data_IF_947007434386
#
_entry.id   IF_947007434386
#
_cell.length_a   1.000
_cell.length_b   1.000
_cell.length_c   1.000
_cell.angle_alpha   90.00
_cell.angle_beta   90.00
_cell.angle_gamma   90.00
#
_symmetry.space_group_name_H-M   'P 1'
#
loop_
_entity.id
_entity.type
_entity.pdbx_description
1 polymer ?
#
# COMPACT_ATOMS: atom_id res chain seq x y z
N UNK A 1 6.28 -15.91 -8.13
CA UNK A 1 6.79 -15.68 -9.30
C UNK A 1 6.92 -17.14 -9.94
N UNK A 2 6.21 -17.20 -11.42
CA UNK A 2 6.26 -18.83 -11.65
C UNK A 2 7.20 -18.77 -13.21
N UNK A 3 8.35 -19.08 -12.94
CA UNK A 3 9.02 -19.76 -13.82
C UNK A 3 9.20 -20.79 -15.06
N UNK A 4 8.77 -20.48 -16.53
CA UNK A 4 8.87 -21.56 -17.45
C UNK A 4 9.65 -22.91 -17.60
N UNK A 5 8.87 -23.77 -18.05
CA UNK A 5 10.14 -25.12 -18.37
C UNK A 5 10.98 -24.61 -19.64
N UNK A 6 10.36 -23.54 -20.51
CA UNK A 6 10.88 -23.76 -22.05
C UNK A 6 12.37 -22.93 -22.03
N UNK A 7 13.01 -23.27 -20.77
CA UNK A 7 14.41 -22.90 -20.43
C UNK A 7 15.52 -23.56 -20.41
N UNK A 8 16.37 -23.67 -21.04
CA UNK A 8 17.56 -24.02 -21.08
C UNK A 8 18.28 -24.00 -19.22
N UNK A 9 18.79 -24.49 -18.78
CA UNK A 9 19.24 -24.82 -17.14
C UNK A 9 20.39 -23.59 -17.04
N UNK A 10 21.10 -22.90 -17.61
CA UNK A 10 21.88 -21.52 -17.58
C UNK A 10 20.53 -20.33 -17.98
N UNK A 11 20.17 -20.77 -18.91
CA UNK A 11 19.13 -19.67 -18.54
C UNK A 11 17.95 -18.86 -17.56
N UNK A 12 17.77 -20.28 -16.87
CA UNK A 12 16.55 -20.46 -16.12
C UNK A 12 17.81 -20.05 -14.63
N UNK A 13 19.28 -20.21 -14.77
CA UNK A 13 20.12 -19.99 -13.60
C UNK A 13 19.93 -18.27 -13.93
N UNK A 14 20.05 -17.65 -14.69
CA UNK A 14 20.47 -16.52 -14.68
C UNK A 14 19.35 -15.67 -14.03
N UNK A 15 17.48 -15.92 -14.65
CA UNK A 15 16.45 -15.23 -14.32
C UNK A 15 16.29 -15.43 -12.86
N UNK A 16 16.75 -16.78 -12.14
CA UNK A 16 17.11 -17.18 -10.79
C UNK A 16 17.70 -15.89 -9.95
N UNK A 17 18.80 -15.81 -10.82
CA UNK A 17 19.57 -14.85 -10.00
C UNK A 17 19.44 -13.77 -10.12
N UNK A 18 18.48 -12.88 -11.53
CA UNK A 18 18.09 -11.61 -11.39
C UNK A 18 16.95 -10.93 -10.69
N UNK A 19 16.08 -12.69 -10.00
CA UNK A 19 14.71 -12.11 -9.13
C UNK A 19 15.32 -12.12 -8.00
N UNK A 20 16.47 -12.99 -7.22
CA UNK A 20 16.97 -12.95 -6.42
C UNK A 20 17.83 -11.24 -5.78
N UNK A 21 18.23 -10.94 -6.90
CA UNK A 21 18.77 -9.70 -6.84
C UNK A 21 18.13 -8.20 -6.89
N UNK A 22 16.72 -8.40 -7.13
CA UNK A 22 15.65 -7.57 -7.63
C UNK A 22 14.24 -7.95 -6.64
N UNK A 23 14.20 -8.81 -5.17
CA UNK A 23 13.28 -9.31 -4.63
C UNK A 23 12.65 -7.81 -4.49
N UNK A 24 12.74 -7.00 -3.72
CA UNK A 24 11.91 -5.97 -3.65
C UNK A 24 11.16 -5.69 -4.59
N UNK A 25 11.48 -5.49 -5.92
CA UNK A 25 10.89 -5.21 -7.02
C UNK A 25 9.87 -6.19 -6.92
N UNK A 26 10.21 -7.66 -7.56
CA UNK A 26 8.96 -8.34 -7.57
C UNK A 26 8.35 -9.21 -6.46
N UNK A 27 8.57 -8.82 -5.46
CA UNK A 27 7.90 -9.13 -4.04
C UNK A 27 6.07 -8.89 -3.80
N UNK A 28 6.01 -7.68 -4.77
CA UNK A 28 4.76 -6.88 -4.44
C UNK A 28 4.32 -6.99 -3.38
N UNK A 29 5.17 -6.49 -2.07
CA UNK A 29 4.96 -7.00 -1.19
C UNK A 29 4.95 -5.03 -0.59
N UNK A 30 4.11 -4.65 0.13
CA UNK A 30 3.51 -3.99 0.71
C UNK A 30 4.93 -3.31 1.75
N UNK A 31 5.69 -4.82 2.47
CA UNK A 31 6.69 -4.23 3.31
C UNK A 31 8.02 -4.04 2.37
N UNK A 32 7.90 -4.02 1.37
CA UNK A 32 9.14 -3.51 0.46
C UNK A 32 9.16 -2.36 0.20
N UNK A 33 7.92 -1.73 0.11
CA UNK A 33 7.41 -0.59 -0.11
C UNK A 33 8.36 0.90 0.48
N UNK A 34 9.41 1.39 0.32
CA UNK A 34 10.44 2.10 0.66
C UNK A 34 10.38 3.65 0.38
N UNK A 35 10.34 4.50 1.24
CA UNK A 35 10.10 5.83 0.62
C UNK A 35 11.43 5.98 -0.39
N UNK A 36 11.08 6.73 -1.13
CA UNK A 36 12.12 7.29 -2.40
C UNK A 36 13.75 7.67 -1.90
N UNK A 37 14.40 6.82 -1.95
CA UNK A 37 15.86 7.53 -1.37
C UNK A 37 16.12 9.12 -1.49
N UNK A 38 15.48 9.49 -2.70
CA UNK A 38 15.94 11.13 -3.32
C UNK A 38 14.97 12.10 -2.67
N UNK A 39 14.49 11.57 -1.12
CA UNK A 39 13.67 12.56 -0.39
C UNK A 39 12.87 13.16 -0.90
N UNK A 40 12.48 12.63 -1.97
CA UNK A 40 10.88 13.34 -2.83
C UNK A 40 9.78 13.24 -1.79
N UNK A 41 9.28 14.88 -1.58
CA UNK A 41 8.43 14.85 -0.38
C UNK A 41 6.72 15.01 -1.60
N UNK A 42 5.97 14.32 -1.51
CA UNK A 42 4.34 15.05 -1.86
C UNK A 42 4.49 16.22 -0.74
N UNK A 43 4.21 17.53 -1.60
CA UNK A 43 3.60 17.72 -0.36
C UNK A 43 1.88 18.62 -1.08
N UNK A 44 0.59 18.51 0.02
CA UNK A 44 -0.42 19.30 -0.60
C UNK A 44 -0.64 20.14 -0.58
N UNK A 45 -0.85 21.08 -1.97
CA UNK A 45 -1.03 22.79 -1.65
C UNK A 45 -2.58 23.16 -1.40
N UNK A 46 -2.80 23.17 -0.04
CA UNK A 46 -4.22 23.59 0.34
C UNK A 46 -3.92 24.81 0.16
N UNK A 47 -5.43 25.62 -0.23
CA UNK A 47 -5.09 27.02 -0.29
C UNK A 47 -5.34 27.64 1.12
N UNK A 48 -5.09 28.78 1.36
CA UNK A 48 -5.58 29.73 2.87
C UNK A 48 -6.70 30.16 2.68
N UNK A 49 -7.10 29.67 3.93
CA UNK A 49 -8.23 29.36 4.52
C UNK A 49 -9.35 28.53 4.27
N UNK A 50 -9.01 27.17 3.63
CA UNK A 50 -9.56 25.85 2.96
C UNK A 50 -10.12 25.37 3.98
N UNK A 51 -11.37 25.04 4.37
CA UNK A 51 -12.33 24.41 5.50
C UNK A 51 -12.40 22.87 5.12
N UNK A 52 -12.13 22.01 6.34
CA UNK A 52 -12.08 20.62 5.90
C UNK A 52 -13.22 19.95 6.51
N UNK A 53 -14.00 18.85 6.07
CA UNK A 53 -15.11 18.53 7.05
C UNK A 53 -14.31 17.47 8.00
N UNK A 54 -14.74 17.32 8.99
CA UNK A 54 -14.24 16.86 10.02
C UNK A 54 -14.93 15.59 10.50
N UNK A 55 -16.63 15.74 10.13
CA UNK A 55 -17.41 14.99 10.37
C UNK A 55 -17.01 13.34 9.97
N UNK A 56 -17.43 11.98 10.14
CA UNK A 56 -16.99 10.80 10.13
C UNK A 56 -18.13 10.24 8.86
N UNK A 57 -18.27 10.25 8.09
CA UNK A 57 -19.27 9.38 7.20
C UNK A 57 -19.09 8.40 6.94
N UNK A 58 -17.95 7.69 7.64
CA UNK A 58 -17.48 6.49 7.11
C UNK A 58 -18.98 4.88 7.59
N UNK A 59 -19.34 4.44 6.33
CA UNK A 59 -20.10 3.41 6.21
C UNK A 59 -19.56 2.22 7.35
N UNK A 60 -20.51 1.24 8.14
CA UNK A 60 -19.64 0.24 8.85
C UNK A 60 -19.72 -0.70 7.74
N UNK A 61 -18.22 -1.21 7.67
CA UNK A 61 -18.06 -2.18 7.27
C UNK A 61 -19.13 -3.82 7.33
N UNK A 62 -19.42 -4.43 6.23
CA UNK A 62 -19.86 -6.11 6.44
C UNK A 62 -18.67 -6.95 7.30
N UNK A 63 -19.20 -8.30 7.69
CA UNK A 63 -18.30 -9.42 8.08
C UNK A 63 -16.93 -9.58 7.13
N UNK A 64 -17.41 -9.76 6.11
CA UNK A 64 -16.45 -10.66 4.59
C UNK A 64 -15.21 -9.06 4.02
N UNK A 65 -16.36 -7.81 4.41
CA UNK A 65 -15.41 -6.27 3.98
C UNK A 65 -14.53 -6.41 5.21
N UNK A 66 -14.34 -6.58 6.44
CA UNK A 66 -13.81 -6.12 7.71
C UNK A 66 -12.82 -7.57 7.71
N UNK A 67 -13.32 -8.73 7.81
CA UNK A 67 -12.09 -10.01 7.60
C UNK A 67 -10.71 -9.91 6.01
N UNK A 68 -11.52 -8.83 5.09
CA UNK A 68 -10.36 -8.89 4.37
C UNK A 68 -9.32 -7.43 4.57
N UNK A 69 -9.96 -6.23 4.81
CA UNK A 69 -9.74 -4.82 4.93
C UNK A 69 -8.64 -4.49 6.29
N UNK A 70 -9.14 -4.85 7.53
CA UNK A 70 -8.06 -4.76 8.71
C UNK A 70 -6.85 -5.53 8.51
N UNK A 71 -6.85 -6.77 8.09
CA UNK A 71 -5.39 -7.05 8.12
C UNK A 71 -4.36 -6.62 7.01
N UNK A 72 -5.22 -5.64 6.19
CA UNK A 72 -4.58 -4.68 5.35
C UNK A 72 -3.46 -3.77 6.12
N UNK A 73 -4.97 -2.98 6.77
CA UNK A 73 -4.16 -2.06 7.60
C UNK A 73 -3.36 -2.75 8.54
N UNK A 74 -3.19 -3.91 9.13
CA UNK A 74 -1.93 -3.98 9.96
C UNK A 74 -0.63 -4.10 8.85
N UNK A 75 -1.05 -5.00 8.32
CA UNK A 75 0.54 -4.89 7.07
C UNK A 75 0.60 -3.43 6.59
N UNK A 76 0.04 -2.74 6.24
CA UNK A 76 0.31 -1.08 6.06
C UNK A 76 0.74 -0.48 7.26
N UNK A 77 0.33 -0.59 8.58
CA UNK A 77 1.06 0.22 9.52
C UNK A 77 2.35 -0.62 9.90
N UNK A 78 2.77 -2.35 10.34
CA UNK A 78 4.00 -2.26 9.91
C UNK A 78 4.74 -2.37 9.52
N UNK A 79 4.45 -2.44 7.81
CA UNK A 79 5.27 -1.95 6.56
C UNK A 79 5.33 0.01 6.61
N UNK A 80 4.92 0.65 7.99
CA UNK A 80 5.02 2.10 8.23
C UNK A 80 4.31 2.88 6.44
N UNK A 81 3.50 2.55 6.08
CA UNK A 81 2.77 3.41 5.03
C UNK A 81 1.88 4.03 5.71
N UNK A 82 1.14 3.70 6.76
CA UNK A 82 0.45 5.06 7.50
C UNK A 82 0.62 4.40 8.90
N UNK A 83 -0.06 5.32 9.66
CA UNK A 83 -0.13 4.94 11.40
C UNK A 83 -1.05 5.77 11.99
N UNK A 84 -1.20 5.73 13.21
CA UNK A 84 -2.03 5.77 13.74
C UNK A 84 -1.73 7.67 14.04
N UNK A 85 -2.59 8.10 14.31
CA UNK A 85 -2.72 9.69 14.67
C UNK A 85 -4.09 9.81 15.81
N UNK A 86 -3.36 10.94 16.82
CA UNK A 86 -4.12 11.65 17.68
C UNK A 86 -5.39 12.00 17.00
N UNK A 87 -6.81 12.12 17.24
CA UNK A 87 -8.02 12.88 16.77
C UNK A 87 -7.97 14.39 16.83
N UNK A 88 -7.09 14.84 17.89
CA UNK A 88 -6.75 16.46 17.93
C UNK A 88 -5.86 17.11 16.63
N UNK A 89 -4.63 15.85 16.15
CA UNK A 89 -4.23 16.43 15.18
C UNK A 89 -4.67 16.07 13.21
N UNK A 90 -5.45 15.32 13.28
CA UNK A 90 -6.82 14.99 12.55
C UNK A 90 -7.30 16.81 11.65
N UNK A 91 -6.47 16.64 10.36
CA UNK A 91 -7.02 18.13 9.76
C UNK A 91 -8.16 17.46 8.55
N UNK A 92 -8.45 16.26 8.30
CA UNK A 92 -9.66 16.16 7.71
C UNK A 92 -9.96 14.98 7.96
N UNK A 93 -11.16 14.01 7.27
CA UNK A 93 -11.40 12.85 7.18
C UNK A 93 -12.45 12.35 5.48
N UNK A 94 -11.79 11.46 5.34
CA UNK A 94 -11.94 10.53 4.33
C UNK A 94 -12.36 9.55 4.27
N UNK A 95 -13.59 8.88 3.50
CA UNK A 95 -14.35 7.84 4.17
C UNK A 95 -13.52 6.27 3.11
N UNK A 96 -12.88 5.47 3.75
CA UNK A 96 -13.08 4.30 2.70
C UNK A 96 -14.13 3.60 1.84
N UNK A 97 -13.45 3.40 0.79
CA UNK A 97 -14.70 2.55 -0.14
C UNK A 97 -13.88 1.27 -0.44
N UNK A 98 -13.92 0.28 -0.35
CA UNK A 98 -13.85 -0.47 -0.48
C UNK A 98 -14.41 -1.24 -2.10
N UNK A 99 -13.56 -0.91 -3.28
CA UNK A 99 -13.60 -1.47 -4.73
C UNK A 99 -14.19 -2.42 -5.06
N UNK A 100 -14.34 -3.24 -5.22
CA UNK A 100 -14.86 -4.55 -6.49
C UNK A 100 -13.65 -4.55 -7.33
N UNK A 101 -12.48 -5.45 -7.36
CA UNK A 101 -11.57 -5.61 -9.08
C UNK A 101 -12.63 -5.90 -9.85
N UNK A 102 -12.77 -5.01 -11.37
CA UNK A 102 -12.76 -5.92 -12.65
C UNK A 102 -12.80 -7.31 -12.57
N UNK A 103 -13.56 -8.04 -13.07
CA UNK A 103 -13.09 -9.21 -13.83
C UNK A 103 -12.65 -9.42 -15.20
#
# INVERSE_FOLDING_TARGET
IEIGDDLEPEQRQRVQDLIARNADVFALSVSEVMAADSGAVHTMHIPEGATFSRKIHQRPLKAPEREYYFPWVDVMEEAGVIRKIDPADVKCYAPTILAQKAH
#
